data_IF_387266642833
#
_entry.id   IF_387266642833
#
_cell.length_a   1.000
_cell.length_b   1.000
_cell.length_c   1.000
_cell.angle_alpha   90.00
_cell.angle_beta   90.00
_cell.angle_gamma   90.00
#
_symmetry.space_group_name_H-M   'P 1'
#
loop_
_entity.id
_entity.type
_entity.pdbx_description
1 polymer ?
#
# COMPACT_ATOMS: atom_id res chain seq x y z
N UNK A 1 -9.06 -16.26 2.83
CA UNK A 1 -8.19 -14.24 2.35
C UNK A 1 -9.65 -13.46 2.83
N UNK A 2 -8.72 -12.47 3.31
CA UNK A 2 -9.76 -11.38 3.42
C UNK A 2 -9.95 -10.38 2.75
N UNK A 3 -11.14 -9.99 2.28
CA UNK A 3 -11.68 -8.77 1.64
C UNK A 3 -11.32 -7.29 2.05
N UNK A 4 -10.35 -6.23 1.76
CA UNK A 4 -10.33 -5.02 2.38
C UNK A 4 -10.08 -4.09 1.34
N UNK A 5 -10.61 -2.71 1.61
CA UNK A 5 -10.24 -1.52 0.82
C UNK A 5 -9.83 -0.65 1.76
N UNK A 6 -8.84 0.30 0.95
CA UNK A 6 -8.22 1.67 1.31
C UNK A 6 -9.42 2.15 1.73
N UNK A 7 -9.27 3.36 2.99
CA UNK A 7 -10.24 3.96 3.93
C UNK A 7 -10.13 5.62 3.00
N UNK A 8 -9.21 5.79 2.50
CA UNK A 8 -8.96 7.03 1.49
C UNK A 8 -10.31 6.86 0.31
N UNK A 9 -10.58 8.26 0.69
CA UNK A 9 -11.89 8.23 -0.50
C UNK A 9 -13.44 7.97 0.19
N UNK A 10 -13.46 7.11 1.13
CA UNK A 10 -14.79 6.65 2.08
C UNK A 10 -14.69 7.67 3.26
N UNK A 11 -13.80 7.09 4.48
CA UNK A 11 -13.75 8.27 5.69
C UNK A 11 -13.90 9.25 5.60
N UNK A 12 -13.06 9.83 4.63
CA UNK A 12 -12.46 11.14 4.52
C UNK A 12 -14.06 12.08 3.77
N UNK A 13 -14.88 10.92 2.84
CA UNK A 13 -16.14 11.78 2.26
C UNK A 13 -17.32 11.44 3.69
N UNK A 14 -17.25 10.66 4.35
CA UNK A 14 -18.74 9.88 4.75
C UNK A 14 -18.03 10.29 6.79
N UNK A 15 -16.79 10.92 6.92
CA UNK A 15 -16.76 10.45 8.39
C UNK A 15 -16.10 8.86 9.12
N UNK A 16 -15.81 8.83 9.92
CA UNK A 16 -14.80 7.69 10.37
C UNK A 16 -16.15 7.12 10.89
N UNK A 17 -17.03 7.23 11.72
CA UNK A 17 -18.09 6.30 12.50
C UNK A 17 -18.69 5.65 10.87
N UNK A 18 -19.30 6.81 10.02
CA UNK A 18 -20.62 6.45 8.59
C UNK A 18 -20.00 5.58 7.80
N UNK A 19 -18.48 5.85 7.63
CA UNK A 19 -17.39 5.46 6.71
C UNK A 19 -17.35 3.76 6.84
N UNK A 20 -16.77 3.60 8.22
CA UNK A 20 -17.01 2.09 8.75
C UNK A 20 -18.55 1.34 8.67
N UNK A 21 -18.99 2.11 8.91
CA UNK A 21 -20.49 1.64 8.45
C UNK A 21 -20.71 1.03 7.38
N UNK A 22 -20.62 2.03 6.58
CA UNK A 22 -20.48 1.36 4.64
C UNK A 22 -20.20 0.36 4.25
N UNK A 23 -18.50 0.58 5.24
CA UNK A 23 -17.53 -0.52 4.42
C UNK A 23 -18.30 -1.64 4.80
N UNK A 24 -18.81 -2.07 6.07
CA UNK A 24 -19.54 -2.89 6.81
C UNK A 24 -20.43 -3.84 5.91
N UNK A 25 -21.54 -2.99 5.63
CA UNK A 25 -22.47 -2.86 4.69
C UNK A 25 -21.87 -3.64 3.51
N UNK A 26 -20.96 -3.15 2.86
CA UNK A 26 -20.49 -3.03 1.23
C UNK A 26 -20.25 -4.77 1.75
N UNK A 27 -19.95 -5.48 2.76
CA UNK A 27 -19.20 -6.74 2.98
C UNK A 27 -17.54 -6.88 2.72
N UNK A 28 -17.59 -5.49 3.60
CA UNK A 28 -15.41 -6.25 3.37
C UNK A 28 -15.27 -6.59 4.83
N UNK A 29 -14.29 -7.43 4.97
CA UNK A 29 -13.62 -7.87 6.30
C UNK A 29 -12.72 -6.81 6.88
N UNK A 30 -11.75 -6.63 6.43
CA UNK A 30 -10.57 -5.04 6.70
C UNK A 30 -10.28 -3.86 6.13
N UNK A 31 -9.99 -3.19 6.62
CA UNK A 31 -9.00 -2.23 5.87
C UNK A 31 -8.04 -2.09 5.63
N UNK A 32 -7.88 -1.52 4.46
CA UNK A 32 -5.93 -0.71 4.19
C UNK A 32 -6.25 0.78 5.26
N UNK A 33 -5.03 0.72 5.93
CA UNK A 33 -5.56 2.19 6.82
C UNK A 33 -4.48 3.19 6.13
N UNK A 34 -4.72 4.25 5.55
CA UNK A 34 -3.95 5.33 5.55
C UNK A 34 -3.92 6.06 6.27
N UNK A 35 -2.51 6.22 6.75
CA UNK A 35 -1.81 6.91 7.88
C UNK A 35 -1.71 8.31 7.33
N UNK A 36 -1.55 8.42 5.95
CA UNK A 36 -1.10 9.89 5.14
C UNK A 36 -1.84 11.20 6.54
N UNK A 37 -1.07 11.99 7.25
CA UNK A 37 -1.49 12.92 7.54
C UNK A 37 -1.28 13.72 6.49
N UNK A 38 -2.44 15.20 6.63
CA UNK A 38 -2.54 16.07 5.77
C UNK A 38 -0.86 16.66 5.74
N UNK A 39 -0.40 15.62 4.97
CA UNK A 39 1.41 17.08 4.14
C UNK A 39 0.91 17.77 3.11
N UNK A 40 1.76 19.03 3.76
CA UNK A 40 1.41 20.54 2.91
C UNK A 40 3.29 20.32 2.33
N UNK A 41 3.32 20.52 1.03
CA UNK A 41 4.56 19.93 0.31
C UNK A 41 5.22 20.70 0.78
N UNK A 42 5.28 22.61 0.27
CA UNK A 42 6.16 23.46 0.70
C UNK A 42 6.74 23.30 2.18
N UNK A 43 5.51 22.71 3.15
CA UNK A 43 6.36 22.76 4.50
C UNK A 43 7.42 22.00 4.55
N UNK A 44 7.11 20.37 3.98
CA UNK A 44 8.17 18.98 4.26
C UNK A 44 9.44 19.84 3.12
N UNK A 45 9.13 20.35 2.03
CA UNK A 45 10.59 21.04 1.64
C UNK A 45 11.31 21.30 2.20
N UNK A 46 10.67 22.11 3.07
CA UNK A 46 11.45 23.77 3.86
C UNK A 46 11.53 22.58 5.53
N UNK A 47 11.63 21.80 5.51
CA UNK A 47 11.86 21.01 6.79
C UNK A 47 11.20 21.23 8.13
N UNK A 48 9.74 21.17 7.56
CA UNK A 48 8.86 21.73 8.90
C UNK A 48 7.99 20.48 8.68
N UNK A 49 8.02 20.29 10.38
CA UNK A 49 7.41 18.37 11.17
C UNK A 49 6.14 19.14 10.39
N UNK A 50 5.52 17.51 10.36
CA UNK A 50 3.85 17.44 10.32
C UNK A 50 3.27 16.74 11.53
N UNK A 51 2.56 18.02 12.58
CA UNK A 51 2.28 18.13 13.69
C UNK A 51 0.62 17.17 13.95
N UNK A 52 0.79 16.37 13.24
CA UNK A 52 -0.43 14.99 12.74
C UNK A 52 -0.06 13.91 14.10
N UNK A 53 1.25 14.16 13.61
CA UNK A 53 1.96 12.54 14.25
C UNK A 53 2.21 12.90 15.97
N UNK A 54 1.76 13.91 16.03
CA UNK A 54 2.68 14.04 18.10
C UNK A 54 1.17 13.70 18.58
N UNK A 55 1.64 12.85 19.68
CA UNK A 55 0.75 11.57 20.25
C UNK A 55 -0.83 12.67 20.58
N UNK A 56 -0.41 13.54 21.06
CA UNK A 56 -1.74 14.00 21.19
C UNK A 56 -3.05 15.01 19.95
N UNK A 57 -2.55 14.61 18.76
CA UNK A 57 -3.49 14.31 17.94
C UNK A 57 -3.30 13.18 17.38
N UNK A 58 -2.49 12.37 17.02
CA UNK A 58 -2.35 10.90 16.10
C UNK A 58 -3.65 10.11 17.20
N UNK A 59 -3.13 9.88 18.13
CA UNK A 59 -3.71 9.09 19.28
C UNK A 59 -5.47 9.19 19.28
N UNK A 60 -5.66 10.54 19.98
CA UNK A 60 -7.43 10.88 19.68
C UNK A 60 -8.19 10.25 18.30
N UNK A 61 -7.23 10.68 16.95
CA UNK A 61 -7.80 9.96 15.72
C UNK A 61 -7.99 8.55 15.50
N UNK A 62 -6.85 8.32 16.00
CA UNK A 62 -6.76 6.17 15.74
C UNK A 62 -7.55 5.80 17.09
N UNK A 63 -8.03 6.54 17.90
CA UNK A 63 -8.79 5.80 18.90
C UNK A 63 -10.26 5.99 18.21
N UNK A 64 -10.76 6.96 17.44
CA UNK A 64 -12.07 6.98 17.12
C UNK A 64 -11.80 6.12 15.67
N UNK A 65 -11.14 5.64 14.93
CA UNK A 65 -10.80 4.84 13.98
C UNK A 65 -10.78 3.02 14.84
N UNK A 66 -10.62 2.88 15.87
CA UNK A 66 -10.86 1.45 16.33
C UNK A 66 -11.72 1.38 16.79
N UNK A 67 -12.73 2.22 17.44
CA UNK A 67 -13.99 2.54 18.46
C UNK A 67 -14.87 2.19 17.15
N UNK A 68 -14.72 3.32 15.63
CA UNK A 68 -15.39 2.74 14.77
C UNK A 68 -15.52 1.16 13.86
N UNK A 69 -13.95 0.47 13.93
CA UNK A 69 -13.78 -0.91 13.49
C UNK A 69 -14.10 -1.65 14.58
N UNK A 70 -14.07 -1.20 15.65
CA UNK A 70 -14.44 -2.49 17.08
C UNK A 70 -15.95 -2.18 16.80
N UNK A 71 -16.72 -1.24 16.41
CA UNK A 71 -18.17 -1.21 16.26
C UNK A 71 -18.64 -2.06 15.65
N UNK A 72 -18.24 -1.68 14.37
CA UNK A 72 -18.77 -2.35 13.02
C UNK A 72 -17.99 -3.79 13.02
N UNK A 73 -17.52 -4.26 13.61
CA UNK A 73 -16.54 -5.62 13.34
C UNK A 73 -15.93 -5.61 12.17
N UNK A 74 -15.07 -4.96 11.67
CA UNK A 74 -14.41 -4.33 10.24
C UNK A 74 -12.61 -4.65 11.11
N UNK A 75 -11.92 -5.26 10.65
CA UNK A 75 -10.80 -5.61 10.72
C UNK A 75 -9.15 -4.57 10.09
N UNK A 76 -8.37 -4.54 10.77
CA UNK A 76 -7.31 -3.85 10.14
C UNK A 76 -6.29 -5.09 9.17
N UNK A 77 -6.26 -4.79 7.78
CA UNK A 77 -5.50 -6.13 7.33
C UNK A 77 -4.69 -5.55 7.20
N UNK A 78 -4.15 -4.25 6.58
CA UNK A 78 -2.74 -3.51 6.57
C UNK A 78 -3.13 -1.71 7.14
N UNK A 79 -2.13 -0.99 7.06
CA UNK A 79 -1.66 0.25 7.39
C UNK A 79 -0.41 0.67 5.98
N UNK A 80 -1.08 1.63 6.09
CA UNK A 80 0.33 2.31 4.54
C UNK A 80 0.58 3.57 5.32
N UNK A 81 2.16 3.95 5.28
CA UNK A 81 2.63 5.06 5.76
C UNK A 81 2.64 6.19 4.86
N UNK A 82 2.79 7.47 5.01
CA UNK A 82 2.69 8.39 4.60
C UNK A 82 3.97 8.62 3.52
N UNK A 83 3.56 9.12 2.47
CA UNK A 83 4.68 9.32 1.03
C UNK A 83 4.81 10.95 1.18
N UNK A 84 6.34 11.15 0.85
CA UNK A 84 7.20 10.55 0.69
C UNK A 84 8.15 10.17 1.92
N UNK A 85 8.99 8.92 1.19
CA UNK A 85 10.06 8.52 2.68
C UNK A 85 10.92 9.68 2.52
N UNK A 86 11.37 10.05 0.91
CA UNK A 86 12.53 10.57 0.94
C UNK A 86 12.61 12.23 -0.17
N UNK A 87 13.09 13.17 0.63
CA UNK A 87 12.90 14.27 -0.58
C UNK A 87 14.42 14.91 -0.45
N UNK A 88 15.08 14.72 -1.80
CA UNK A 88 16.54 14.91 -2.46
C UNK A 88 16.72 16.33 -1.92
N UNK A 89 16.39 17.05 -1.66
CA UNK A 89 16.50 18.51 -1.84
C UNK A 89 15.95 19.14 0.06
N UNK A 90 15.56 18.10 0.51
CA UNK A 90 15.38 18.51 2.30
C UNK A 90 16.07 17.38 3.10
N UNK A 91 17.18 17.65 3.60
CA UNK A 91 17.36 16.43 4.49
C UNK A 91 16.78 16.26 5.62
N UNK A 92 16.28 17.48 6.49
CA UNK A 92 15.49 17.60 7.34
C UNK A 92 13.87 17.45 7.19
N UNK A 93 13.31 17.57 5.80
CA UNK A 93 12.39 17.38 5.40
C UNK A 93 12.73 15.50 5.35
N UNK A 94 13.06 15.22 4.95
CA UNK A 94 13.60 13.31 4.96
C UNK A 94 13.55 12.99 5.73
N UNK A 95 14.48 13.37 7.35
CA UNK A 95 14.18 12.94 8.82
C UNK A 95 12.91 13.14 9.29
N UNK A 96 11.90 14.09 8.70
CA UNK A 96 10.69 14.40 9.35
C UNK A 96 9.83 13.58 8.93
N UNK A 97 9.71 12.94 7.74
CA UNK A 97 8.91 11.62 6.99
C UNK A 97 9.59 10.45 7.46
N UNK A 98 10.51 10.07 7.54
CA UNK A 98 11.09 8.98 8.38
C UNK A 98 10.78 8.87 9.99
N UNK A 99 10.54 9.90 10.76
CA UNK A 99 10.34 9.41 12.39
C UNK A 99 8.58 9.95 12.01
N UNK A 100 7.80 10.46 11.40
CA UNK A 100 6.77 9.72 11.24
C UNK A 100 6.16 8.32 9.85
N UNK A 101 7.19 7.90 9.59
CA UNK A 101 6.61 6.18 9.29
C UNK A 101 7.00 5.46 10.82
N UNK A 102 8.40 6.20 11.76
CA UNK A 102 8.40 4.98 12.69
C UNK A 102 7.37 5.25 13.55
N UNK A 103 6.47 6.78 13.60
CA UNK A 103 5.40 6.71 14.60
C UNK A 103 4.18 5.85 13.73
N UNK A 104 3.81 5.49 12.29
CA UNK A 104 3.01 4.93 11.82
C UNK A 104 3.28 3.40 12.21
N UNK A 105 4.38 2.75 12.04
CA UNK A 105 4.83 1.68 12.93
C UNK A 105 4.08 1.08 14.60
N UNK A 106 4.77 1.88 15.12
CA UNK A 106 4.00 1.87 16.83
C UNK A 106 2.09 1.83 16.50
N UNK A 107 1.50 2.77 15.44
CA UNK A 107 -0.12 3.16 15.60
C UNK A 107 -0.32 1.86 14.74
N UNK A 108 0.39 1.16 14.04
CA UNK A 108 -0.05 -0.36 13.32
C UNK A 108 -0.16 -1.39 14.18
N UNK A 109 1.16 -1.14 15.46
CA UNK A 109 0.96 -2.18 16.19
C UNK A 109 0.15 -1.87 17.70
N UNK A 110 -0.45 -0.39 17.64
CA UNK A 110 -1.33 -0.05 18.73
C UNK A 110 -2.83 -0.96 18.61
N UNK A 111 -2.82 -0.94 16.64
CA UNK A 111 -4.18 -1.24 16.24
C UNK A 111 -4.03 -2.71 16.16
N UNK A 112 -3.10 -3.52 16.69
CA UNK A 112 -3.12 -4.83 16.22
C UNK A 112 -2.93 -5.23 14.57
N UNK A 113 -2.92 -4.42 13.89
CA UNK A 113 -2.63 -4.66 12.43
C UNK A 113 -1.22 -5.44 12.36
N UNK A 114 -1.29 -6.69 11.55
CA UNK A 114 0.12 -7.41 11.14
C UNK A 114 1.05 -6.71 10.44
N UNK A 115 0.68 -5.58 9.68
CA UNK A 115 1.49 -5.31 8.00
C UNK A 115 1.30 -3.50 8.13
N UNK A 116 2.50 -3.13 7.79
CA UNK A 116 2.33 -1.54 7.21
C UNK A 116 3.32 -1.32 6.26
N UNK A 117 2.38 -0.50 5.10
CA UNK A 117 3.47 -0.63 3.64
C UNK A 117 4.38 0.83 3.79
N UNK A 118 5.39 0.54 3.24
CA UNK A 118 6.40 1.89 3.82
C UNK A 118 6.93 1.95 2.15
N UNK A 119 6.64 2.60 1.32
CA UNK A 119 6.98 3.27 0.33
C UNK A 119 8.67 3.31 0.57
N UNK A 120 9.60 2.71 -0.61
CA UNK A 120 10.60 2.60 -0.59
C UNK A 120 11.71 3.98 -1.14
N UNK A 121 12.47 4.87 -0.41
CA UNK A 121 13.17 5.67 -0.90
C UNK A 121 13.68 5.35 -2.58
N UNK A 122 13.06 6.73 -3.36
CA UNK A 122 13.51 6.93 -4.51
C UNK A 122 13.21 8.07 -5.24
N UNK A 123 13.93 8.64 -5.84
CA UNK A 123 13.54 9.40 -6.56
C UNK A 123 12.74 10.01 -7.88
N UNK A 124 12.13 10.16 -7.34
CA UNK A 124 10.09 10.58 -8.48
C UNK A 124 10.79 11.14 -9.49
N UNK A 125 11.94 11.74 -10.15
CA UNK A 125 12.54 12.22 -11.55
C UNK A 125 13.12 11.07 -12.35
N UNK A 126 11.94 10.79 -13.00
CA UNK A 126 12.36 10.14 -14.19
C UNK A 126 13.57 10.07 -15.12
N UNK A 127 13.76 11.49 -15.33
CA UNK A 127 14.45 11.93 -16.60
C UNK A 127 15.94 12.02 -15.81
N UNK A 128 16.41 12.80 -14.44
CA UNK A 128 17.15 12.89 -14.14
C UNK A 128 17.57 12.85 -12.65
N UNK A 129 17.53 11.42 -12.46
CA UNK A 129 17.47 10.99 -10.78
C UNK A 129 18.41 11.32 -9.99
N UNK A 130 18.24 11.89 -8.93
CA UNK A 130 19.26 12.57 -8.34
C UNK A 130 20.44 11.42 -7.41
N UNK A 131 19.64 9.92 -7.31
CA UNK A 131 20.73 8.72 -6.86
C UNK A 131 21.01 7.91 -7.88
N UNK A 132 22.26 7.44 -7.75
CA UNK A 132 22.19 6.23 -8.90
C UNK A 132 21.91 5.03 -8.06
N UNK A 133 21.58 4.04 -8.82
CA UNK A 133 20.62 2.58 -8.14
C UNK A 133 21.51 1.63 -6.99
N UNK A 134 23.03 2.41 -6.99
CA UNK A 134 23.49 2.03 -6.10
C UNK A 134 23.34 2.61 -4.46
N UNK A 135 23.30 3.99 -4.85
CA UNK A 135 22.93 4.89 -3.52
C UNK A 135 21.75 4.62 -3.55
N UNK A 136 20.39 4.22 -4.05
CA UNK A 136 19.35 4.00 -4.20
C UNK A 136 19.12 2.44 -3.19
N UNK A 137 19.93 1.82 -4.08
CA UNK A 137 19.90 0.53 -2.94
C UNK A 137 20.57 0.56 -1.19
N UNK A 138 21.42 1.32 -1.11
CA UNK A 138 22.51 1.53 0.06
C UNK A 138 21.41 2.40 1.10
N UNK A 139 20.82 3.34 0.68
CA UNK A 139 19.88 4.33 1.56
C UNK A 139 18.91 3.27 1.47
N UNK A 140 18.26 2.63 1.21
CA UNK A 140 17.06 1.90 1.77
C UNK A 140 16.99 0.92 2.31
N UNK A 141 18.59 0.26 2.58
CA UNK A 141 19.01 -0.65 3.13
C UNK A 141 19.30 0.13 4.58
N UNK A 142 19.75 1.28 4.89
CA UNK A 142 19.98 2.05 5.88
C UNK A 142 18.37 2.24 6.97
N UNK A 143 17.80 2.69 5.75
CA UNK A 143 16.28 3.21 5.89
C UNK A 143 15.56 2.04 6.90
N UNK A 144 15.34 1.18 5.89
CA UNK A 144 14.99 0.00 6.31
C UNK A 144 15.56 -1.18 7.77
N UNK A 145 16.59 -0.88 7.56
CA UNK A 145 17.58 -1.76 9.12
C UNK A 145 17.39 -1.06 10.12
N UNK A 146 17.02 0.50 10.07
CA UNK A 146 16.49 1.10 10.96
C UNK A 146 15.28 1.12 11.74
N UNK A 147 14.61 0.74 11.28
CA UNK A 147 13.08 0.13 11.33
C UNK A 147 13.21 -1.16 12.00
N UNK A 148 13.88 -2.36 12.15
CA UNK A 148 14.00 -3.47 12.76
C UNK A 148 13.82 -3.46 14.30
N UNK A 149 13.99 -2.53 15.03
CA UNK A 149 13.73 -2.61 16.33
C UNK A 149 12.60 -2.62 16.72
N UNK A 150 11.72 -1.36 15.90
CA UNK A 150 10.66 -1.21 16.29
C UNK A 150 9.26 -2.30 15.62
N UNK A 151 9.83 -2.42 14.18
CA UNK A 151 8.78 -4.09 14.00
C UNK A 151 9.04 -5.16 14.81
N UNK A 152 10.16 -5.41 15.19
CA UNK A 152 10.06 -6.70 16.54
C UNK A 152 9.16 -5.91 17.94
N UNK A 153 9.38 -4.80 18.44
CA UNK A 153 8.77 -4.05 19.37
C UNK A 153 7.72 -4.54 19.69
N UNK A 154 6.73 -4.03 17.77
CA UNK A 154 4.75 -3.92 17.57
C UNK A 154 4.75 -5.14 17.11
N UNK A 155 5.36 -6.17 16.80
CA UNK A 155 5.43 -7.49 16.24
C UNK A 155 4.81 -7.46 15.01
N UNK A 156 4.72 -5.88 13.62
CA UNK A 156 4.29 -5.84 12.52
C UNK A 156 5.24 -6.10 11.14
N UNK A 157 5.24 -6.79 10.38
CA UNK A 157 5.96 -7.03 8.70
C UNK A 157 5.48 -5.54 8.17
N UNK A 158 6.89 -5.02 7.66
CA UNK A 158 6.96 -4.22 6.89
C UNK A 158 6.79 -4.54 5.47
N UNK A 159 6.12 -3.98 4.61
CA UNK A 159 5.98 -4.72 3.19
C UNK A 159 6.37 -3.14 2.84
N UNK A 160 7.59 -3.50 1.77
CA UNK A 160 8.09 -2.73 0.43
C UNK A 160 7.32 -2.67 -0.78
N UNK A 161 6.68 -2.10 -1.57
CA UNK A 161 5.97 -2.04 -2.87
C UNK A 161 6.74 -1.26 -4.09
N UNK A 162 6.53 -1.88 -5.23
CA UNK A 162 7.04 -1.58 -6.06
C UNK A 162 6.42 0.14 -6.91
N UNK A 163 7.32 1.12 -7.39
CA UNK A 163 7.43 2.45 -7.09
C UNK A 163 7.20 2.47 -8.99
N UNK A 164 6.83 3.69 -9.53
CA UNK A 164 6.87 4.01 -10.54
C UNK A 164 7.19 5.66 -11.07
N UNK A 165 8.00 6.38 -11.64
CA UNK A 165 8.07 7.79 -11.78
C UNK A 165 7.80 7.85 -13.66
N UNK A 166 7.42 9.25 -13.50
CA UNK A 166 7.00 10.22 -14.80
C UNK A 166 8.37 10.85 -15.02
N UNK A 167 9.07 11.85 -16.27
CA UNK A 167 9.05 12.30 -17.33
C UNK A 167 7.65 13.28 -17.50
N UNK A 168 7.54 14.14 -16.96
CA UNK A 168 6.76 15.43 -16.69
C UNK A 168 6.50 16.19 -17.90
N UNK A 169 7.81 16.13 -18.74
CA UNK A 169 7.90 16.63 -20.08
C UNK A 169 7.16 16.29 -21.25
N UNK A 170 7.68 14.35 -21.42
CA UNK A 170 7.43 13.78 -22.40
C UNK A 170 6.10 12.92 -21.98
N UNK A 171 5.80 12.80 -20.69
CA UNK A 171 4.83 11.91 -20.09
C UNK A 171 4.95 10.64 -20.12
N UNK A 172 6.30 10.14 -20.23
CA UNK A 172 6.43 8.48 -20.46
C UNK A 172 6.71 8.25 -19.00
N UNK A 173 6.45 7.36 -18.60
CA UNK A 173 6.81 6.46 -17.12
C UNK A 173 7.82 5.43 -17.63
N UNK A 174 8.22 5.36 -16.08
CA UNK A 174 9.32 4.24 -16.37
C UNK A 174 9.32 3.35 -14.98
N UNK A 175 9.71 2.39 -15.01
CA UNK A 175 9.63 1.32 -13.70
C UNK A 175 11.17 2.40 -12.92
N UNK A 176 10.21 2.54 -11.00
CA UNK A 176 11.21 3.08 -10.15
C UNK A 176 12.03 1.85 -9.12
N UNK A 177 12.24 2.37 -8.31
CA UNK A 177 12.33 1.61 -6.82
C UNK A 177 11.64 0.59 -6.67
N UNK A 178 12.10 -0.92 -6.36
CA UNK A 178 10.70 -1.97 -6.11
C UNK A 178 10.69 -2.72 -8.05
N UNK A 179 10.81 -1.94 -8.70
CA UNK A 179 10.02 -2.32 -10.02
C UNK A 179 10.87 -3.29 -10.88
N UNK A 180 11.78 -3.82 -10.53
CA UNK A 180 12.80 -5.24 -11.14
C UNK A 180 12.56 -6.09 -10.22
N UNK A 181 12.38 -6.78 -10.50
CA UNK A 181 11.71 -8.18 -9.55
C UNK A 181 13.20 -9.31 -8.68
N UNK A 182 13.88 -8.99 -10.02
CA UNK A 182 15.47 -9.48 -9.05
C UNK A 182 16.12 -8.42 -7.96
N UNK A 183 15.64 -7.17 -8.51
CA UNK A 183 16.01 -6.18 -7.25
C UNK A 183 15.45 -5.90 -5.87
N UNK A 184 14.20 -6.36 -5.93
CA UNK A 184 12.89 -6.53 -5.31
C UNK A 184 13.34 -7.68 -3.76
N UNK A 185 13.01 -9.11 -4.71
CA UNK A 185 13.85 -10.03 -4.26
C UNK A 185 15.19 -9.86 -3.11
N UNK A 186 15.87 -8.90 -3.88
CA UNK A 186 17.18 -9.03 -3.28
C UNK A 186 17.18 -7.94 -1.79
N UNK A 187 15.99 -6.70 -2.27
CA UNK A 187 15.74 -6.19 -1.19
C UNK A 187 15.50 -6.71 0.16
N UNK A 188 14.15 -7.30 -0.13
CA UNK A 188 13.59 -8.64 1.02
C UNK A 188 14.74 -9.64 1.83
N UNK A 189 15.23 -10.01 0.96
CA UNK A 189 15.70 -11.32 1.67
C UNK A 189 17.10 -10.83 2.14
N UNK A 190 17.61 -9.99 1.38
CA UNK A 190 18.81 -9.20 2.59
C UNK A 190 18.15 -8.82 3.89
N UNK A 191 17.48 -7.88 3.91
CA UNK A 191 16.49 -7.09 4.72
C UNK A 191 16.28 -8.14 6.43
N UNK A 192 15.79 -9.35 5.59
CA UNK A 192 15.72 -10.09 6.79
C UNK A 192 16.57 -11.08 7.42
N UNK A 193 17.87 -11.24 6.45
CA UNK A 193 18.70 -12.23 6.78
C UNK A 193 19.47 -10.60 7.87
N UNK A 194 19.75 -9.04 7.35
CA UNK A 194 19.55 -8.41 8.94
C UNK A 194 19.27 -8.30 9.70
N UNK A 195 18.16 -8.45 9.52
CA UNK A 195 16.63 -8.73 11.17
C UNK A 195 17.01 -10.63 11.71
N UNK A 196 17.12 -11.37 11.25
CA UNK A 196 17.69 -12.56 11.78
C UNK A 196 16.12 -13.69 11.72
N UNK A 197 15.03 -12.56 11.31
CA UNK A 197 13.70 -13.10 11.15
C UNK A 197 12.67 -11.97 9.97
N UNK A 198 11.73 -13.12 9.59
CA UNK A 198 11.16 -12.38 8.63
C UNK A 198 10.41 -11.02 9.32
N UNK A 199 10.91 -10.33 9.23
CA UNK A 199 10.37 -9.03 9.13
C UNK A 199 9.81 -8.39 7.97
N UNK A 200 9.98 -8.38 6.56
CA UNK A 200 9.97 -7.74 5.32
C UNK A 200 9.26 -8.21 4.23
N UNK A 201 8.55 -7.89 3.68
CA UNK A 201 7.22 -8.41 2.74
C UNK A 201 7.43 -7.71 1.57
N UNK A 202 6.44 -7.89 1.06
CA UNK A 202 6.08 -7.33 -0.51
C UNK A 202 4.53 -6.87 -0.41
N UNK A 203 4.15 -5.53 -0.32
CA UNK A 203 3.08 -4.98 -1.29
C UNK A 203 2.79 -5.20 -2.33
N UNK A 204 2.44 -6.31 -3.64
CA UNK A 204 2.42 -5.87 -4.91
C UNK A 204 1.34 -5.08 -5.52
N UNK A 205 1.61 -3.48 -5.82
CA UNK A 205 0.67 -3.13 -6.42
C UNK A 205 0.50 -3.31 -8.10
N UNK A 206 -0.60 -3.95 -8.52
CA UNK A 206 -1.01 -4.02 -9.53
C UNK A 206 -0.99 -3.30 -10.80
N UNK A 207 -1.85 -1.60 -10.37
CA UNK A 207 -1.45 -1.05 -11.13
C UNK A 207 -0.43 -0.52 -11.47
N UNK A 208 1.04 -0.38 -10.63
CA UNK A 208 1.93 -0.10 -10.72
C UNK A 208 2.69 -0.68 -11.65
N UNK A 209 2.34 -2.19 -11.63
CA UNK A 209 2.72 -3.22 -12.92
C UNK A 209 2.17 -2.73 -14.73
N UNK A 210 1.34 -2.91 -14.47
CA UNK A 210 0.95 -2.58 -15.33
C UNK A 210 1.30 -1.03 -15.96
N UNK A 211 1.61 0.52 -15.72
CA UNK A 211 2.03 1.35 -15.61
C UNK A 211 3.37 1.03 -16.55
N UNK A 212 4.18 0.10 -15.92
CA UNK A 212 5.19 -0.17 -16.72
C UNK A 212 5.90 -1.34 -17.14
N UNK A 213 4.34 -1.64 -17.35
CA UNK A 213 4.53 -2.89 -19.03
C UNK A 213 5.01 -3.84 -17.94
N UNK A 214 4.25 -4.60 -16.68
CA UNK A 214 4.93 -5.77 -16.55
C UNK A 214 4.09 -6.74 -16.11
N UNK A 215 4.12 -7.96 -16.26
CA UNK A 215 2.77 -9.15 -16.26
C UNK A 215 2.76 -9.63 -14.85
N UNK A 216 1.54 -9.48 -13.79
CA UNK A 216 1.41 -9.34 -12.76
C UNK A 216 1.46 -11.10 -12.63
N UNK A 217 1.27 -12.22 -13.63
CA UNK A 217 1.43 -13.44 -13.07
C UNK A 217 3.15 -13.51 -12.65
N UNK A 218 3.90 -13.46 -13.26
CA UNK A 218 4.90 -13.93 -13.51
C UNK A 218 5.86 -13.04 -12.41
N UNK A 219 5.24 -12.18 -11.91
CA UNK A 219 5.92 -11.25 -10.43
C UNK A 219 5.36 -12.16 -9.17
N UNK A 220 4.45 -12.51 -9.68
CA UNK A 220 3.20 -13.06 -8.43
C UNK A 220 3.97 -14.57 -8.10
N UNK A 221 4.44 -15.06 -8.87
CA UNK A 221 4.88 -16.34 -9.32
C UNK A 221 6.74 -16.20 -7.99
N UNK A 222 7.15 -14.99 -9.29
CA UNK A 222 8.40 -15.06 -8.61
C UNK A 222 8.73 -14.61 -7.18
N UNK A 223 7.90 -13.51 -6.56
CA UNK A 223 7.50 -13.22 -5.11
C UNK A 223 7.36 -14.32 -4.14
N UNK A 224 6.38 -15.87 -5.08
CA UNK A 224 6.27 -16.90 -3.73
C UNK A 224 5.74 -15.81 -2.15
N UNK A 225 6.51 -16.64 -1.20
CA UNK A 225 6.02 -16.56 -0.09
C UNK A 225 6.50 -15.31 0.54
N UNK A 226 7.03 -13.91 -0.60
CA UNK A 226 7.81 -12.45 -0.11
C UNK A 226 6.08 -11.98 -0.46
N UNK A 227 5.28 -12.20 -1.03
CA UNK A 227 4.05 -11.60 -1.26
C UNK A 227 2.93 -11.52 -0.19
N UNK A 228 3.60 -10.47 0.60
CA UNK A 228 2.89 -10.08 2.04
C UNK A 228 1.37 -9.84 1.97
N UNK A 229 1.13 -8.64 0.60
CA UNK A 229 -0.36 -7.95 0.60
C UNK A 229 -0.17 -7.62 -0.79
N UNK A 230 -1.25 -6.79 -0.79
CA UNK A 230 -1.39 -6.43 -2.54
C UNK A 230 -2.12 -4.98 -2.33
N UNK A 231 -1.70 -4.00 -2.99
CA UNK A 231 -2.68 -3.59 -3.68
C UNK A 231 -3.51 -3.37 -4.84
N UNK A 232 -4.99 -3.32 -5.01
CA UNK A 232 -5.84 -3.94 -6.38
C UNK A 232 -6.27 -2.85 -6.94
N UNK A 233 -5.81 -2.15 -7.81
CA UNK A 233 -7.12 -1.55 -8.92
C UNK A 233 -6.37 -1.99 -9.99
N UNK A 234 -7.24 -1.24 -11.26
CA UNK A 234 -7.03 -0.97 -12.24
C UNK A 234 -6.39 0.51 -12.84
N UNK A 235 -6.00 0.46 -14.14
CA UNK A 235 -6.06 1.67 -15.04
C UNK A 235 -5.50 1.83 -16.18
N UNK A 236 -5.78 3.02 -17.01
CA UNK A 236 -5.94 2.44 -18.60
C UNK A 236 -4.28 2.40 -19.36
N UNK A 237 -3.24 2.03 -18.05
CA UNK A 237 -1.87 1.73 -18.06
C UNK A 237 -1.51 2.89 -19.09
N UNK A 238 -1.68 4.31 -19.06
CA UNK A 238 -0.97 5.49 -18.73
C UNK A 238 -1.18 6.57 -17.78
N UNK A 239 -2.29 6.14 -16.49
CA UNK A 239 -2.20 6.77 -15.60
C UNK A 239 -2.58 6.00 -14.64
N UNK A 240 -2.10 6.56 -13.46
CA UNK A 240 -2.16 5.84 -12.03
C UNK A 240 -3.82 6.00 -11.55
N UNK A 241 -4.79 5.74 -12.07
CA UNK A 241 -6.37 5.79 -12.12
C UNK A 241 -6.51 5.23 -10.68
N UNK A 242 -6.69 4.47 -10.16
CA UNK A 242 -6.87 3.78 -8.93
C UNK A 242 -8.46 2.90 -9.09
N UNK A 243 -8.83 2.57 -9.82
CA UNK A 243 -10.38 2.67 -10.72
C UNK A 243 -10.61 0.35 -10.20
N UNK A 244 -11.81 0.60 -10.36
CA UNK A 244 -12.00 -1.01 -10.11
C UNK A 244 -11.89 -1.55 -11.05
N UNK A 245 -10.75 -3.10 -10.97
CA UNK A 245 -11.03 -3.78 -11.92
C UNK A 245 -12.08 -4.17 -13.11
N UNK A 246 -11.40 -4.52 -13.84
CA UNK A 246 -12.48 -4.67 -15.28
C UNK A 246 -12.34 -3.25 -15.99
N UNK A 247 -12.31 -2.33 -15.45
CA UNK A 247 -12.72 -0.64 -16.09
C UNK A 247 -11.57 -0.47 -16.52
N UNK A 248 -10.13 -0.70 -16.56
CA UNK A 248 -8.65 -0.44 -17.08
C UNK A 248 -8.26 -1.77 -17.90
N UNK A 249 -7.06 -1.89 -18.28
CA UNK A 249 -6.01 -2.76 -19.27
C UNK A 249 -5.78 -4.18 -18.36
N UNK A 250 -5.79 -4.05 -17.08
CA UNK A 250 -5.32 -5.45 -16.01
C UNK A 250 -5.69 -6.94 -16.93
N UNK A 251 -5.02 -7.78 -16.93
CA UNK A 251 -5.50 -9.02 -17.44
C UNK A 251 -5.92 -9.89 -16.42
N UNK A 252 -7.04 -9.73 -15.65
CA UNK A 252 -7.61 -10.25 -14.24
C UNK A 252 -7.42 -11.56 -14.18
N UNK A 253 -7.38 -12.71 -15.35
CA UNK A 253 -7.12 -13.67 -15.39
C UNK A 253 -5.77 -14.14 -15.40
N UNK A 254 -4.85 -13.20 -15.23
CA UNK A 254 -3.50 -13.52 -14.96
C UNK A 254 -3.19 -13.41 -13.81
N UNK A 255 -3.90 -12.56 -12.96
CA UNK A 255 -3.66 -11.88 -11.64
C UNK A 255 -4.14 -13.81 -10.73
N UNK A 256 -5.23 -13.37 -11.05
CA UNK A 256 -6.01 -15.01 -10.52
C UNK A 256 -4.76 -16.25 -10.75
N UNK A 257 -4.58 -16.36 -11.82
CA UNK A 257 -3.52 -17.91 -11.73
C UNK A 257 -2.31 -17.83 -11.02
N UNK A 258 -1.68 -16.13 -10.93
CA UNK A 258 -0.47 -16.03 -10.34
C UNK A 258 -1.13 -16.35 -8.87
N UNK A 259 -2.12 -15.91 -8.44
CA UNK A 259 -2.36 -15.89 -6.83
C UNK A 259 -2.42 -17.38 -6.38
N UNK A 260 -3.60 -18.05 -7.08
CA UNK A 260 -3.76 -19.45 -7.46
C UNK A 260 -2.36 -20.32 -6.87
N UNK A 261 -1.37 -20.06 -7.94
CA UNK A 261 -0.43 -21.17 -8.29
C UNK A 261 0.67 -20.78 -7.11
N UNK A 262 1.02 -19.76 -6.67
CA UNK A 262 1.18 -19.30 -5.16
C UNK A 262 0.51 -19.92 -3.51
N UNK A 263 -0.68 -20.23 -4.08
CA UNK A 263 -1.66 -20.40 -2.88
C UNK A 263 -1.85 -19.69 -2.00
N UNK A 264 -2.00 -18.28 -2.52
CA UNK A 264 -2.32 -16.95 -1.41
C UNK A 264 -3.45 -17.07 -0.90
N UNK A 265 -2.76 -16.58 0.51
CA UNK A 265 -4.24 -16.79 1.52
C UNK A 265 -3.99 -15.51 1.90
N UNK A 266 -3.57 -14.55 2.21
CA UNK A 266 -3.23 -12.92 2.85
C UNK A 266 -4.16 -12.24 2.58
N UNK A 267 -4.26 -10.75 2.70
CA UNK A 267 -5.14 -9.76 2.36
C UNK A 267 -5.56 -9.41 1.02
N UNK A 268 -6.65 -9.33 0.92
CA UNK A 268 -7.00 -8.59 -1.05
C UNK A 268 -7.66 -7.29 -1.16
N UNK A 269 -6.84 -6.66 -0.77
CA UNK A 269 -6.73 -4.93 -0.49
C UNK A 269 -7.04 -4.46 -1.69
N UNK A 270 -8.15 -3.59 -1.77
CA UNK A 270 -8.65 -2.55 -2.58
C UNK A 270 -7.74 -1.46 -2.67
N UNK A 271 -7.14 -0.98 -3.36
CA UNK A 271 -6.84 0.60 -3.44
C UNK A 271 -7.59 1.36 -4.54
N UNK A 272 -8.32 1.14 -4.55
CA UNK A 272 -9.33 1.70 -6.05
C UNK A 272 -9.80 3.15 -5.02
N UNK A 273 -8.90 4.03 -4.50
CA UNK A 273 -10.04 5.58 -3.83
C UNK A 273 -10.11 6.31 -5.03
N UNK A 274 -10.13 6.19 -5.93
CA UNK A 274 -10.36 7.32 -7.22
C UNK A 274 -11.89 6.92 -7.74
N UNK A 275 -12.54 5.09 -7.44
CA UNK A 275 -13.40 5.23 -8.09
C UNK A 275 -14.24 5.77 -7.61
N UNK A 276 -14.66 5.36 -5.87
CA UNK A 276 -15.29 6.04 -5.21
C UNK A 276 -15.62 7.76 -5.07
N UNK A 277 -14.35 7.83 -5.49
CA UNK A 277 -14.08 9.67 -5.09
C UNK A 277 -14.87 9.94 -6.50
N UNK A 278 -15.30 9.64 -7.29
CA UNK A 278 -16.27 10.02 -8.76
C UNK A 278 -17.60 10.16 -8.60
N UNK A 279 -17.98 9.26 -7.68
CA UNK A 279 -19.52 9.70 -7.03
C UNK A 279 -20.02 10.44 -6.26
N UNK A 280 -21.01 11.29 -6.13
CA UNK A 280 -21.47 12.00 -5.10
C UNK A 280 -21.67 10.97 -3.59
N UNK A 281 -21.42 11.31 -2.72
CA UNK A 281 -21.48 11.34 -1.26
C UNK A 281 -22.55 9.97 -0.86
N UNK A 282 -24.06 9.94 -1.78
CA UNK A 282 -24.93 9.61 -1.54
C UNK A 282 -24.47 8.14 -2.14
N UNK A 283 -23.75 7.94 -3.47
CA UNK A 283 -23.83 7.25 -4.33
C UNK A 283 -22.30 5.90 -3.18
N UNK A 284 -21.99 6.21 -2.35
CA UNK A 284 -20.18 5.94 -1.23
C UNK A 284 -20.49 4.82 -1.21
N UNK A 285 -21.63 4.32 -0.87
CA UNK A 285 -22.20 2.82 -0.31
C UNK A 285 -22.44 1.86 -0.90
N UNK A 286 -23.20 2.37 -2.67
CA UNK A 286 -23.29 1.53 -3.52
C UNK A 286 -22.19 1.17 -4.37
N UNK A 287 -21.19 2.36 -4.74
CA UNK A 287 -19.92 1.84 -5.23
C UNK A 287 -19.12 1.34 -4.35
N UNK A 288 -19.05 1.37 -2.95
CA UNK A 288 -18.25 0.12 -2.18
C UNK A 288 -19.10 -0.89 -2.43
N UNK A 289 -20.53 -1.80 -2.46
CA UNK A 289 -20.90 -2.49 -2.89
C UNK A 289 -20.37 -3.34 -4.32
N UNK A 290 -20.39 -2.57 -5.24
CA UNK A 290 -19.99 -2.94 -6.87
C UNK A 290 -18.44 -3.69 -6.44
N UNK A 291 -17.36 -2.27 -5.58
CA UNK A 291 -16.34 -3.37 -5.10
C UNK A 291 -15.64 -4.40 -5.14
N UNK A 292 -16.67 -4.44 -3.58
CA UNK A 292 -17.12 -5.60 -2.72
C UNK A 292 -17.51 -6.78 -3.78
N UNK A 293 -18.67 -6.54 -4.45
CA UNK A 293 -18.91 -7.92 -5.24
C UNK A 293 -17.64 -8.43 -6.48
N UNK A 294 -16.98 -7.42 -6.89
CA UNK A 294 -16.07 -7.59 -7.59
C UNK A 294 -15.12 -8.18 -7.18
N UNK A 295 -14.28 -7.94 -5.77
CA UNK A 295 -13.60 -8.19 -4.86
C UNK A 295 -13.63 -10.18 -4.45
N UNK A 296 -14.99 -10.00 -4.11
CA UNK A 296 -15.53 -11.46 -3.82
C UNK A 296 -15.59 -12.43 -5.05
N UNK A 297 -15.59 -12.24 -5.95
CA UNK A 297 -15.65 -12.81 -7.33
C UNK A 297 -14.41 -13.10 -7.49
N UNK A 298 -13.23 -12.19 -7.48
CA UNK A 298 -11.98 -12.59 -8.28
C UNK A 298 -11.45 -13.36 -7.22
N UNK A 299 -11.59 -12.99 -5.49
CA UNK A 299 -11.09 -14.30 -4.57
C UNK A 299 -11.99 -15.36 -4.55
N UNK A 300 -13.27 -15.65 -5.19
CA UNK A 300 -13.90 -16.79 -5.23
C UNK A 300 -12.99 -17.26 -6.37
N UNK A 301 -12.09 -16.57 -7.55
CA UNK A 301 -11.77 -17.39 -8.54
C UNK A 301 -10.48 -17.78 -8.04
N UNK A 302 -9.46 -17.11 -7.10
CA UNK A 302 -8.61 -17.52 -7.09
C UNK A 302 -8.73 -18.86 -5.69
N UNK A 303 -9.45 -19.22 -4.88
CA UNK A 303 -9.90 -19.93 -3.91
C UNK A 303 -10.68 -21.50 -4.65
N UNK A 304 -11.26 -21.34 -6.05
CA UNK A 304 -11.97 -22.56 -6.46
C UNK A 304 -10.55 -23.53 -6.91
N UNK A 305 -10.86 -24.73 -6.33
CA UNK A 305 -10.52 -26.38 -6.48
C UNK A 305 -10.63 -26.15 -8.08
N UNK A 306 -9.07 -26.54 -8.46
CA UNK A 306 -9.51 -27.01 -9.93
C UNK A 306 -10.00 -28.17 -10.22
N UNK A 307 -11.48 -28.24 -10.30
CA UNK A 307 -11.83 -29.46 -11.55
C UNK A 307 -10.85 -30.44 -11.93
N UNK A 308 -10.40 -31.70 -11.28
CA UNK A 308 -9.39 -32.28 -11.84
C UNK A 308 -10.20 -32.71 -12.90
N UNK A 309 -10.05 -32.25 -14.14
CA UNK A 309 -10.25 -32.71 -15.45
C UNK A 309 -9.04 -33.78 -16.12
#
# INVERSE_FOLDING_TARGET
>A
MKLSVQTLGTIDALGIDAGFAAIKEAGFDAVDLGLDGAYVWDDLCNGKKCDFYDDDKIYPYVNEIKAAADKYGVGFGQTHAPFPTYLPRSEQGTLNCQNDVRKCIEITGYLGCPRIIIHPIFDGSARFPSLTKEEEYKKNIEFYSSLIPLLKKYNVVCCLENMWAQDWESKKIYAACCSDINETIKYIDDLNAIAGERLFGFCLDIGHLLLVGQDPCYWIEKLGDRLETLHVHDNDGVGDDHIIPYMGCCNWDRVVLGLRNIGYKNNFSFEASNFNRKFPQELCGDALKMLSAVGRYLIGRITAEEDKK
#
